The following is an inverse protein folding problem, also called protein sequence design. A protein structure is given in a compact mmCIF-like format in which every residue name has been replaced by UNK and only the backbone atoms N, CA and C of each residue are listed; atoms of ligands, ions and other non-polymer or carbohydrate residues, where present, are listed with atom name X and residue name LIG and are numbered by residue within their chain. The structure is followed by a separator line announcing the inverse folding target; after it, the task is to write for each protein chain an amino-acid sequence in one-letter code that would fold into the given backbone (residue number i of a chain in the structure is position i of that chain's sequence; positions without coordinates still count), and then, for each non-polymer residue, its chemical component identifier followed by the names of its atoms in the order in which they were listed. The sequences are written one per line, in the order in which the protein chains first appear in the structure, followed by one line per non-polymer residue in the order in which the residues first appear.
data_IF_754205868867
#
_entry.id   IF_754205868867
#
_cell.length_a   1.000
_cell.length_b   1.000
_cell.length_c   1.000
_cell.angle_alpha   90.00
_cell.angle_beta   90.00
_cell.angle_gamma   90.00
#
_symmetry.space_group_name_H-M   'P 1'
#
loop_
_entity.id
_entity.type
_entity.pdbx_description
1 polymer ?
#
# COMPACT_ATOMS: atom_id res chain seq x y z
N UNK A 1 -16.00 -13.57 -31.28
CA UNK A 1 -14.78 -12.20 -30.30
C UNK A 1 -15.25 -11.92 -28.86
N UNK A 2 -16.59 -13.19 -28.14
CA UNK A 2 -16.08 -12.82 -26.85
C UNK A 2 -15.62 -13.45 -25.67
N UNK A 3 -14.39 -14.48 -26.16
CA UNK A 3 -13.68 -15.21 -25.40
C UNK A 3 -12.26 -14.50 -25.29
N UNK A 4 -12.07 -12.87 -26.12
CA UNK A 4 -10.77 -12.43 -26.07
C UNK A 4 -10.51 -11.66 -25.09
N UNK A 5 -11.86 -10.81 -24.85
CA UNK A 5 -12.60 -10.06 -23.55
C UNK A 5 -12.63 -10.72 -22.06
N UNK A 6 -12.76 -11.83 -22.21
CA UNK A 6 -13.50 -12.38 -20.74
C UNK A 6 -11.67 -12.93 -20.21
N UNK A 7 -10.48 -13.52 -21.16
CA UNK A 7 -9.12 -13.62 -20.80
C UNK A 7 -8.14 -12.82 -20.42
N UNK A 8 -8.46 -11.51 -20.93
CA UNK A 8 -7.94 -10.21 -20.73
C UNK A 8 -8.22 -9.77 -18.95
N UNK A 9 -9.53 -9.78 -18.97
CA UNK A 9 -10.23 -9.05 -17.55
C UNK A 9 -9.70 -10.19 -16.28
N UNK A 10 -9.96 -10.92 -16.91
CA UNK A 10 -8.95 -12.39 -15.82
C UNK A 10 -7.48 -12.63 -15.67
N UNK A 11 -6.89 -11.36 -16.45
CA UNK A 11 -5.25 -11.24 -16.06
C UNK A 11 -5.18 -9.89 -15.69
N UNK A 12 -5.78 -8.83 -15.71
CA UNK A 12 -6.12 -7.48 -15.40
C UNK A 12 -6.75 -7.47 -13.60
N UNK A 13 -7.91 -8.76 -13.43
CA UNK A 13 -8.36 -8.77 -12.14
C UNK A 13 -7.29 -9.55 -11.68
N UNK A 14 -6.40 -10.73 -11.49
CA UNK A 14 -5.69 -11.58 -11.09
C UNK A 14 -4.07 -10.59 -10.99
N UNK A 15 -3.79 -9.31 -12.16
CA UNK A 15 -3.04 -8.71 -11.58
C UNK A 15 -2.83 -7.66 -10.69
N UNK A 16 -4.88 -6.88 -10.19
CA UNK A 16 -4.35 -6.22 -9.53
C UNK A 16 -4.51 -6.59 -7.89
N UNK A 17 -5.10 -8.07 -7.98
CA UNK A 17 -4.86 -8.89 -6.20
C UNK A 17 -3.26 -9.12 -6.11
N UNK A 18 -2.36 -9.21 -7.51
CA UNK A 18 -0.92 -9.49 -7.38
C UNK A 18 -0.73 -8.25 -7.07
N UNK A 19 -0.76 -7.43 -7.46
CA UNK A 19 -0.08 -5.48 -7.37
C UNK A 19 -1.03 -5.12 -5.80
N UNK A 20 -2.13 -5.29 -5.26
CA UNK A 20 -2.49 -5.02 -3.96
C UNK A 20 -1.79 -5.94 -2.61
N UNK A 21 -1.20 -7.42 -2.88
CA UNK A 21 -0.83 -7.87 -1.97
C UNK A 21 0.94 -7.82 -1.92
N UNK A 22 1.52 -6.94 -2.83
CA UNK A 22 2.52 -6.77 -2.31
C UNK A 22 4.05 -7.51 -3.09
N UNK A 23 3.70 -8.03 -4.22
CA UNK A 23 4.87 -8.96 -5.24
C UNK A 23 5.52 -8.19 -6.03
N UNK A 24 6.89 -8.55 -5.90
CA UNK A 24 7.06 -7.80 -6.95
C UNK A 24 7.33 -8.33 -7.98
N UNK A 25 7.48 -7.40 -9.48
CA UNK A 25 6.86 -7.82 -11.11
C UNK A 25 8.33 -7.54 -11.50
N UNK A 26 8.56 -9.25 -11.78
CA UNK A 26 10.16 -9.32 -12.49
C UNK A 26 9.73 -9.21 -14.39
N UNK A 27 10.12 -8.43 -14.84
CA UNK A 27 9.59 -8.49 -16.39
C UNK A 27 10.64 -9.18 -17.20
N UNK A 28 9.89 -9.99 -18.58
CA UNK A 28 11.12 -11.19 -19.15
C UNK A 28 11.26 -9.95 -20.67
N UNK A 29 12.69 -10.33 -20.30
CA UNK A 29 13.50 -9.65 -21.58
C UNK A 29 13.64 -10.69 -23.10
N UNK A 30 13.02 -10.72 -23.93
CA UNK A 30 12.82 -11.34 -25.29
C UNK A 30 13.64 -12.43 -26.07
N UNK A 31 12.60 -13.39 -26.37
CA UNK A 31 13.01 -14.47 -27.39
C UNK A 31 13.10 -13.84 -28.65
N UNK A 32 14.24 -14.10 -29.23
CA UNK A 32 14.58 -14.08 -30.65
C UNK A 32 15.70 -14.54 -31.53
N UNK A 33 17.17 -14.42 -30.72
CA UNK A 33 18.04 -14.35 -31.26
C UNK A 33 18.56 -16.03 -30.99
N UNK A 34 17.97 -16.97 -29.61
CA UNK A 34 18.58 -17.49 -28.74
C UNK A 34 18.62 -19.24 -29.88
N UNK A 35 17.81 -19.90 -30.66
CA UNK A 35 17.61 -20.17 -31.49
C UNK A 35 18.95 -20.94 -32.20
N UNK A 36 19.59 -20.25 -33.52
CA UNK A 36 20.76 -20.50 -34.00
C UNK A 36 21.85 -21.04 -33.24
N UNK A 37 22.08 -20.04 -32.46
CA UNK A 37 23.35 -19.82 -31.71
C UNK A 37 23.54 -20.97 -30.32
N UNK A 38 21.99 -21.95 -30.42
CA UNK A 38 21.93 -23.15 -29.84
C UNK A 38 22.54 -24.05 -30.13
N UNK A 39 21.93 -24.39 -31.64
CA UNK A 39 22.18 -25.38 -32.02
C UNK A 39 23.49 -25.64 -32.52
N UNK A 40 24.43 -24.86 -32.65
CA UNK A 40 25.87 -24.66 -33.05
C UNK A 40 26.98 -24.96 -32.16
N UNK A 41 26.33 -24.78 -30.82
CA UNK A 41 27.14 -24.65 -29.44
C UNK A 41 26.60 -26.02 -28.99
N UNK A 42 25.70 -27.19 -29.50
CA UNK A 42 24.97 -28.08 -28.66
C UNK A 42 25.88 -29.10 -29.52
N UNK A 43 26.62 -29.08 -30.74
CA UNK A 43 27.47 -29.81 -31.21
C UNK A 43 29.05 -29.99 -30.68
N UNK A 44 29.36 -29.64 -30.27
CA UNK A 44 30.83 -28.92 -29.44
C UNK A 44 30.94 -29.33 -28.17
N UNK A 45 29.91 -29.34 -27.55
CA UNK A 45 30.01 -29.06 -26.23
C UNK A 45 29.14 -30.47 -25.27
N UNK A 46 29.73 -31.91 -25.42
CA UNK A 46 29.52 -33.00 -24.84
C UNK A 46 28.90 -32.59 -23.51
N UNK A 47 28.07 -32.76 -22.98
CA UNK A 47 27.51 -31.78 -22.04
C UNK A 47 28.40 -32.86 -20.06
N UNK A 48 29.87 -32.50 -20.26
CA UNK A 48 29.55 -32.43 -18.43
C UNK A 48 28.32 -32.04 -17.63
N UNK A 49 27.96 -32.74 -17.10
CA UNK A 49 26.42 -32.56 -16.54
C UNK A 49 26.29 -31.16 -15.81
N UNK A 50 26.26 -30.11 -16.13
CA UNK A 50 26.44 -28.84 -15.43
C UNK A 50 25.56 -29.06 -14.08
N UNK A 51 26.67 -29.10 -12.78
CA UNK A 51 25.91 -29.64 -11.26
C UNK A 51 25.20 -27.51 -11.60
N UNK A 52 23.75 -28.23 -11.03
CA UNK A 52 23.00 -26.60 -10.85
C UNK A 52 23.51 -25.87 -10.39
N UNK A 53 23.48 -24.43 -10.60
CA UNK A 53 24.28 -23.53 -10.20
C UNK A 53 23.73 -23.57 -8.37
N UNK A 54 24.54 -23.36 -7.69
CA UNK A 54 24.27 -23.43 -5.92
C UNK A 54 23.40 -22.60 -5.92
N UNK A 55 22.26 -22.11 -5.79
CA UNK A 55 20.76 -21.56 -5.12
C UNK A 55 21.84 -20.63 -4.38
N UNK A 56 21.80 -19.42 -4.85
CA UNK A 56 22.05 -18.20 -3.71
C UNK A 56 21.14 -18.51 -2.59
N UNK A 57 21.47 -17.94 -1.59
CA UNK A 57 20.67 -17.44 -0.09
C UNK A 57 19.26 -16.63 -0.85
N UNK A 58 20.07 -15.65 -1.78
CA UNK A 58 19.19 -14.74 -2.05
C UNK A 58 17.72 -15.23 -3.11
N UNK A 59 18.39 -15.86 -3.82
CA UNK A 59 17.19 -16.59 -4.55
C UNK A 59 16.24 -17.68 -3.47
N UNK A 60 16.92 -18.20 -2.68
CA UNK A 60 16.08 -18.98 -1.89
C UNK A 60 15.01 -18.20 -1.22
N UNK A 61 15.49 -17.54 -0.74
CA UNK A 61 14.75 -15.99 -0.05
C UNK A 61 13.35 -15.54 -0.58
N UNK A 62 14.21 -15.00 -1.63
CA UNK A 62 12.49 -14.85 -2.68
C UNK A 62 11.89 -15.40 -3.36
N UNK A 63 12.40 -17.06 -3.45
CA UNK A 63 11.23 -17.82 -4.12
C UNK A 63 10.42 -18.45 -3.02
N UNK A 64 10.82 -18.27 -1.20
CA UNK A 64 9.91 -18.41 -0.23
C UNK A 64 8.96 -17.46 -0.07
N UNK A 65 9.49 -16.76 -0.25
CA UNK A 65 8.51 -15.28 -0.29
C UNK A 65 7.59 -15.56 -1.85
N UNK A 66 7.53 -15.58 -2.23
CA UNK A 66 7.18 -15.91 -3.88
C UNK A 66 5.91 -16.62 -3.31
N UNK A 67 6.79 -18.15 -2.95
CA UNK A 67 5.55 -19.20 -2.50
C UNK A 67 4.61 -18.33 -1.57
N UNK A 68 5.03 -17.90 -0.46
CA UNK A 68 4.29 -17.31 0.62
C UNK A 68 3.48 -16.23 0.31
N UNK A 69 3.26 -15.44 -0.71
CA UNK A 69 2.34 -15.06 -1.38
C UNK A 69 1.46 -15.56 -2.26
N UNK A 70 1.85 -16.38 -3.26
CA UNK A 70 1.18 -17.29 -3.57
C UNK A 70 -0.26 -17.86 -3.03
N UNK A 71 0.50 -18.48 -1.87
CA UNK A 71 -0.16 -19.32 -0.63
C UNK A 71 -1.35 -18.21 -0.32
N UNK A 72 -1.02 -16.89 0.16
CA UNK A 72 -1.65 -15.90 0.84
C UNK A 72 -2.81 -15.82 -0.13
N UNK A 73 -2.45 -15.60 -1.58
CA UNK A 73 -3.21 -15.26 -2.52
C UNK A 73 -4.38 -16.01 -2.96
N UNK A 74 -3.96 -17.98 -2.62
CA UNK A 74 -4.94 -19.06 -3.41
C UNK A 74 -6.09 -18.83 -1.99
N UNK A 75 -5.64 -18.23 -0.83
CA UNK A 75 -6.21 -18.38 0.42
C UNK A 75 -7.34 -16.87 0.66
N UNK A 76 -7.08 -16.34 -0.03
CA UNK A 76 -8.26 -14.71 -0.38
C UNK A 76 -8.98 -15.02 -1.37
N UNK A 77 -8.85 -15.76 -2.28
CA UNK A 77 -9.52 -16.16 -3.64
C UNK A 77 -10.18 -17.46 -2.94
N UNK A 78 -10.12 -18.61 -2.50
CA UNK A 78 -10.85 -19.33 -1.62
C UNK A 78 -12.18 -18.45 -0.70
N UNK A 79 -11.34 -17.66 0.31
CA UNK A 79 -12.49 -16.88 1.22
C UNK A 79 -13.65 -16.04 0.23
N UNK A 80 -13.28 -15.32 -0.65
CA UNK A 80 -13.86 -14.70 -1.81
C UNK A 80 -14.75 -15.56 -2.49
N UNK A 81 -14.34 -16.85 -3.08
CA UNK A 81 -15.47 -17.95 -3.21
C UNK A 81 -16.73 -18.50 -2.54
N UNK A 82 -16.25 -18.75 -1.15
CA UNK A 82 -17.03 -18.85 0.01
C UNK A 82 -17.36 -18.01 0.27
N UNK A 83 -17.20 -16.39 0.63
CA UNK A 83 -18.44 -15.41 0.58
C UNK A 83 -18.42 -14.50 0.04
N UNK A 84 -18.75 -14.62 -1.74
CA UNK A 84 -18.89 -13.40 -2.53
C UNK A 84 -19.19 -12.07 -1.65
N UNK A 85 -20.36 -12.04 -1.45
CA UNK A 85 -21.76 -10.77 -0.93
C UNK A 85 -20.65 -10.02 0.18
N UNK A 86 -19.74 -10.42 0.97
CA UNK A 86 -19.40 -9.89 2.02
C UNK A 86 -17.99 -9.12 1.20
N UNK A 87 -17.37 -10.09 0.22
CA UNK A 87 -16.32 -9.08 -0.26
C UNK A 87 -17.09 -8.32 -1.53
N UNK A 88 -17.94 -8.17 -2.46
CA UNK A 88 -19.00 -6.85 -2.78
C UNK A 88 -19.29 -5.95 -1.95
N UNK A 89 -19.84 -6.17 -0.65
CA UNK A 89 -20.15 -5.09 0.68
C UNK A 89 -18.93 -4.51 0.72
N UNK A 90 -17.45 -4.72 0.53
CA UNK A 90 -16.72 -4.62 1.22
C UNK A 90 -15.82 -4.02 0.67
N UNK A 91 -15.67 -4.44 -0.86
CA UNK A 91 -15.48 -3.03 -1.99
C UNK A 91 -16.60 -2.14 -2.48
N UNK A 92 -17.40 -2.30 -2.33
CA UNK A 92 -18.24 -1.61 -2.74
C UNK A 92 -18.55 -0.29 -1.65
N UNK A 93 -18.39 -0.68 -0.15
CA UNK A 93 -18.38 -0.01 0.68
C UNK A 93 -17.06 1.26 0.67
N UNK A 94 -15.92 0.23 0.30
CA UNK A 94 -14.61 1.30 -0.11
C UNK A 94 -14.56 2.38 -1.11
N UNK A 95 -15.46 1.99 -2.05
CA UNK A 95 -15.12 2.74 -3.35
C UNK A 95 -16.47 3.75 -2.83
N UNK A 96 -17.41 3.39 -1.93
CA UNK A 96 -18.17 4.76 -1.51
C UNK A 96 -18.02 6.24 -0.74
N UNK A 97 -17.09 5.21 -0.13
CA UNK A 97 -16.28 6.22 0.78
C UNK A 97 -14.92 7.06 0.52
N UNK A 98 -14.55 6.75 -1.03
CA UNK A 98 -13.81 7.20 -1.47
C UNK A 98 -14.33 7.68 -2.58
N UNK A 99 -15.03 7.48 -3.27
CA UNK A 99 -16.27 8.43 -4.37
C UNK A 99 -17.55 8.16 -4.42
N UNK A 100 -18.29 9.38 -3.36
CA UNK A 100 -19.16 8.89 -2.87
C UNK A 100 -20.78 8.94 -4.22
N UNK A 101 -19.93 9.50 -5.56
CA UNK A 101 -21.00 9.35 -6.89
C UNK A 101 -20.97 7.55 -7.26
N UNK A 102 -20.10 6.66 -6.90
CA UNK A 102 -19.87 6.06 -7.53
C UNK A 102 -18.82 5.67 -8.76
N UNK A 103 -18.23 6.43 -8.93
CA UNK A 103 -17.05 6.72 -9.93
C UNK A 103 -16.09 7.09 -9.61
N UNK A 104 -14.88 6.55 -9.06
CA UNK A 104 -13.77 6.33 -8.32
C UNK A 104 -12.47 6.39 -9.38
N UNK A 105 -11.58 7.65 -9.32
CA UNK A 105 -10.81 8.18 -10.16
C UNK A 105 -9.43 7.96 -9.09
N UNK A 106 -8.72 8.64 -10.28
CA UNK A 106 -7.28 8.50 -9.61
C UNK A 106 -7.27 10.00 -8.26
N UNK A 107 -8.12 10.70 -8.95
CA UNK A 107 -7.89 12.34 -8.33
C UNK A 107 -8.76 12.03 -6.65
N UNK A 108 -9.51 10.78 -6.66
CA UNK A 108 -10.54 10.62 -5.07
C UNK A 108 -9.75 10.41 -4.43
N UNK A 109 -8.63 9.11 -5.02
CA UNK A 109 -7.58 8.16 -4.12
C UNK A 109 -6.33 8.74 -3.75
N UNK A 110 -6.04 10.50 -4.36
CA UNK A 110 -5.28 11.31 -3.97
C UNK A 110 -5.98 12.53 -2.93
N UNK A 111 -7.41 12.43 -3.00
CA UNK A 111 -8.04 13.48 -2.27
C UNK A 111 -8.32 12.34 -1.19
N UNK A 112 -8.73 11.68 -0.76
CA UNK A 112 -8.25 10.70 0.34
C UNK A 112 -7.12 10.62 1.08
N UNK A 113 -6.20 10.61 0.05
CA UNK A 113 -4.89 10.13 0.99
C UNK A 113 -3.95 12.08 1.92
N UNK A 114 -4.75 13.10 0.76
CA UNK A 114 -4.63 14.30 1.26
C UNK A 114 -5.29 14.11 2.64
N UNK A 115 -6.27 14.11 2.94
CA UNK A 115 -7.51 13.84 3.93
C UNK A 115 -6.79 13.02 5.10
N UNK A 116 -6.60 12.29 5.14
CA UNK A 116 -6.13 11.53 5.66
C UNK A 116 -4.38 11.68 6.28
N UNK A 117 -3.71 12.49 5.25
CA UNK A 117 -2.45 13.21 5.68
C UNK A 117 -3.15 14.69 7.00
N UNK A 118 -3.74 14.95 6.75
CA UNK A 118 -4.52 16.44 6.83
C UNK A 118 -4.62 15.50 8.57
N UNK A 119 -5.51 14.96 8.58
CA UNK A 119 -5.90 13.89 9.80
C UNK A 119 -4.86 13.88 10.89
N UNK A 120 -3.80 13.11 10.33
CA UNK A 120 -2.66 12.34 10.96
C UNK A 120 -2.44 13.91 11.74
N UNK A 121 -2.03 14.74 11.10
CA UNK A 121 -1.30 16.53 11.48
C UNK A 121 -2.19 16.77 12.18
N UNK A 122 -3.37 16.74 12.59
CA UNK A 122 -4.27 17.61 13.45
C UNK A 122 -3.97 16.53 14.68
N UNK A 123 -3.50 15.24 14.24
CA UNK A 123 -3.23 14.00 15.81
C UNK A 123 -2.25 14.13 16.43
N UNK A 124 -1.12 14.59 15.40
CA UNK A 124 0.28 15.10 15.69
C UNK A 124 0.29 16.43 16.07
N UNK A 125 -0.31 17.35 15.97
CA UNK A 125 -0.37 18.65 16.47
C UNK A 125 -1.29 18.86 17.91
N UNK A 126 -2.21 18.16 18.19
CA UNK A 126 -3.74 18.26 19.21
C UNK A 126 -2.45 18.19 20.15
N UNK A 127 -1.28 17.08 20.98
CA UNK A 127 -1.10 17.18 21.67
C UNK A 127 0.29 18.25 22.09
N UNK A 128 0.40 19.23 21.08
CA UNK A 128 1.36 20.75 21.11
C UNK A 128 0.83 21.48 21.23
N UNK A 129 -0.43 21.73 20.64
CA UNK A 129 -1.50 22.49 21.05
C UNK A 129 -2.28 22.52 22.75
N UNK A 130 -1.94 21.26 23.47
CA UNK A 130 -2.37 21.15 24.88
C UNK A 130 -1.68 21.49 26.07
N UNK A 131 -0.53 21.80 24.93
CA UNK A 131 0.80 22.08 26.20
C UNK A 131 0.66 24.45 26.28
N UNK A 132 -0.24 25.27 25.24
CA UNK A 132 -0.38 25.86 24.98
C UNK A 132 -1.76 26.46 26.01
N UNK A 133 -1.14 26.85 27.33
CA UNK A 133 -2.18 26.27 28.57
C UNK A 133 -2.52 28.24 28.78
N UNK A 134 -2.16 29.05 28.08
CA UNK A 134 -2.14 30.78 28.04
C UNK A 134 -3.20 30.89 26.89
N UNK A 135 -3.35 30.01 25.57
CA UNK A 135 -4.35 30.54 24.44
C UNK A 135 -3.66 31.25 23.43
N UNK A 136 -2.28 31.59 23.59
CA UNK A 136 -1.60 32.51 22.48
C UNK A 136 -0.71 32.11 21.76
N UNK A 137 -0.90 30.86 21.33
CA UNK A 137 -0.71 29.71 19.84
C UNK A 137 0.65 29.63 20.06
N UNK A 138 1.67 29.66 20.72
CA UNK A 138 3.01 29.49 21.38
C UNK A 138 2.78 28.29 22.27
N UNK A 139 4.38 28.01 22.45
CA UNK A 139 4.22 26.91 23.57
C UNK A 139 5.81 27.30 23.96
N UNK A 140 5.63 28.25 25.42
CA UNK A 140 6.52 28.50 26.42
C UNK A 140 8.07 27.20 26.86
N UNK A 141 8.53 27.17 27.58
CA UNK A 141 9.49 26.58 28.06
C UNK A 141 8.87 26.19 29.49
N UNK A 142 8.19 27.15 30.07
CA UNK A 142 7.51 27.12 31.14
C UNK A 142 6.29 26.15 31.34
N UNK A 143 5.54 26.36 29.65
CA UNK A 143 4.11 25.35 29.89
C UNK A 143 4.85 23.93 29.59
N UNK A 144 5.86 23.89 28.81
CA UNK A 144 6.61 22.49 28.77
C UNK A 144 7.12 21.88 29.73
N UNK A 145 7.66 22.65 30.46
CA UNK A 145 8.03 22.22 32.22
C UNK A 145 6.55 21.91 32.89
N UNK A 146 5.50 22.53 32.78
CA UNK A 146 4.25 22.21 33.67
C UNK A 146 3.84 20.39 32.57
N UNK A 147 4.02 20.71 31.08
CA UNK A 147 3.71 19.58 30.66
C UNK A 147 4.33 18.38 31.16
N UNK A 148 6.12 18.66 31.40
CA UNK A 148 6.50 17.34 31.63
C UNK A 148 6.19 17.00 33.30
N UNK A 149 5.37 17.98 33.73
CA UNK A 149 5.80 17.23 35.25
C UNK A 149 4.09 16.84 35.54
N UNK A 150 3.19 16.88 34.77
CA UNK A 150 1.95 16.36 34.60
C UNK A 150 1.54 15.09 33.89
N UNK A 151 2.40 14.96 32.96
CA UNK A 151 2.12 14.10 32.40
C UNK A 151 3.12 12.72 32.76
N UNK A 152 2.83 11.52 31.84
CA UNK A 152 3.15 9.86 32.42
C UNK A 152 4.90 9.73 31.74
N UNK A 153 5.59 9.07 32.30
CA UNK A 153 7.01 8.80 32.22
C UNK A 153 7.51 8.80 30.72
N UNK A 154 6.34 8.16 30.41
CA UNK A 154 6.69 7.67 28.24
C UNK A 154 6.27 9.07 27.54
N UNK A 155 5.51 9.51 28.05
CA UNK A 155 5.26 10.95 27.81
C UNK A 155 5.89 12.34 28.07
N UNK A 156 6.81 12.28 28.97
CA UNK A 156 8.02 13.08 29.51
C UNK A 156 9.35 13.39 28.79
N UNK A 157 9.47 11.79 28.16
CA UNK A 157 10.98 11.43 27.57
C UNK A 157 10.51 12.34 25.86
N UNK A 158 9.12 12.09 25.33
CA UNK A 158 8.86 12.93 24.28
C UNK A 158 8.71 14.71 24.50
N UNK A 159 8.31 15.07 25.62
CA UNK A 159 8.16 16.15 25.41
C UNK A 159 9.65 16.59 26.10
N UNK A 160 10.44 15.98 26.46
CA UNK A 160 11.98 16.61 27.43
C UNK A 160 12.59 16.50 25.94
N UNK A 161 12.40 15.67 24.96
CA UNK A 161 13.02 16.06 23.29
C UNK A 161 12.73 17.34 22.73
N UNK A 162 11.40 17.05 22.87
CA UNK A 162 10.82 18.92 21.93
C UNK A 162 11.36 19.92 22.67
N UNK A 163 11.34 20.01 24.05
CA UNK A 163 12.07 21.10 25.15
C UNK A 163 13.39 20.79 24.27
N UNK A 164 14.09 20.30 23.35
CA UNK A 164 15.58 20.35 23.18
C UNK A 164 15.44 20.40 22.19
N UNK A 165 14.69 20.31 20.99
CA UNK A 165 14.93 19.98 19.75
C UNK A 165 13.70 21.26 18.80
N UNK A 166 12.59 21.38 19.62
CA UNK A 166 11.56 22.11 18.90
C UNK A 166 11.86 23.25 18.61
N UNK A 167 12.01 24.48 19.61
CA UNK A 167 12.89 25.62 19.20
C UNK A 167 14.17 25.74 18.40
N UNK A 168 13.30 25.76 16.74
CA UNK A 168 14.85 25.80 16.19
C UNK A 168 15.53 27.23 15.80
N UNK A 169 14.70 28.11 16.08
CA UNK A 169 15.13 29.65 16.19
C UNK A 169 16.09 30.52 17.17
N UNK A 170 15.34 29.35 18.41
CA UNK A 170 16.15 29.90 19.79
C UNK A 170 15.52 31.13 20.23
N UNK A 171 14.45 31.39 20.08
CA UNK A 171 13.82 32.87 20.65
C UNK A 171 13.12 32.47 22.16
N UNK A 172 13.15 30.75 22.34
CA UNK A 172 12.42 30.25 24.07
C UNK A 172 11.29 29.46 23.84
N UNK A 173 10.98 30.33 22.78
CA UNK A 173 9.14 29.46 22.29
C UNK A 173 9.11 28.30 21.37
N UNK A 174 8.23 27.69 21.43
CA UNK A 174 7.93 26.67 19.90
C UNK A 174 6.54 27.22 18.98
N UNK A 175 6.94 27.70 17.79
CA UNK A 175 5.36 28.63 17.40
C UNK A 175 5.03 27.29 16.05
N UNK A 176 4.36 27.94 14.98
CA UNK A 176 3.30 27.16 14.80
C UNK A 176 4.11 26.71 14.07
N UNK A 177 4.91 27.55 12.60
CA UNK A 177 6.05 26.90 11.96
C UNK A 177 6.85 25.18 12.35
N UNK A 178 7.49 25.85 13.87
CA UNK A 178 8.22 24.38 14.30
C UNK A 178 7.31 23.58 14.94
N UNK A 179 6.19 23.56 15.57
CA UNK A 179 5.53 22.57 15.55
C UNK A 179 4.80 21.86 14.12
N UNK A 180 4.76 22.07 13.07
CA UNK A 180 4.42 22.13 11.75
C UNK A 180 5.94 21.22 11.20
N UNK A 181 6.94 21.78 11.69
CA UNK A 181 8.00 20.97 10.98
C UNK A 181 8.67 19.86 11.98
N UNK A 182 8.13 19.85 12.92
CA UNK A 182 8.16 18.30 14.44
C UNK A 182 7.07 17.47 13.72
N UNK A 183 5.85 17.88 13.32
CA UNK A 183 4.72 17.21 13.03
C UNK A 183 5.37 16.18 11.67
N UNK A 184 5.81 17.35 10.35
CA UNK A 184 5.94 16.60 9.19
C UNK A 184 7.30 15.52 9.24
N UNK A 185 7.92 15.86 10.32
CA UNK A 185 9.09 14.83 10.56
C UNK A 185 9.00 13.50 10.71
N UNK A 186 7.76 13.46 12.01
CA UNK A 186 6.76 12.41 12.27
C UNK A 186 6.16 11.84 11.04
N UNK A 187 5.60 12.54 10.36
CA UNK A 187 5.08 11.69 9.18
C UNK A 187 5.88 11.64 8.14
N UNK A 188 6.80 11.96 7.99
CA UNK A 188 8.15 11.73 7.01
C UNK A 188 8.39 10.21 7.67
N UNK A 189 8.98 9.84 8.43
CA UNK A 189 9.22 8.83 9.30
C UNK A 189 8.46 7.64 9.24
N UNK A 190 7.12 8.60 9.74
CA UNK A 190 6.27 7.03 10.34
C UNK A 190 5.23 6.39 9.73
N UNK A 191 5.07 7.32 8.36
CA UNK A 191 3.56 7.36 7.73
C UNK A 191 4.05 7.33 6.27
N UNK A 192 4.60 6.77 5.52
CA UNK A 192 5.23 6.40 3.77
C UNK A 192 3.66 7.07 3.55
N UNK A 193 3.48 7.33 2.27
CA UNK A 193 2.55 7.36 1.52
C UNK A 193 1.42 6.29 1.12
N UNK A 194 2.51 4.92 0.91
CA UNK A 194 1.66 3.82 0.51
C UNK A 194 1.03 3.47 2.10
N UNK A 195 1.54 3.65 3.74
CA UNK A 195 0.84 2.86 4.22
C UNK A 195 -0.29 3.65 4.27
N UNK A 196 -0.72 4.91 4.13
CA UNK A 196 -1.81 5.96 4.52
C UNK A 196 -2.77 4.97 3.16
N UNK A 197 -2.38 4.09 2.09
CA UNK A 197 -3.36 4.18 1.62
C UNK A 197 -4.09 2.95 1.67
N UNK A 198 -5.05 2.67 1.68
CA UNK A 198 -5.97 1.03 1.58
C UNK A 198 -5.64 0.16 0.67
N UNK A 199 -4.98 -1.00 1.21
CA UNK A 199 -4.65 -1.79 0.33
C UNK A 199 -5.77 -2.04 -1.20
N UNK A 200 -6.70 -2.03 -0.36
CA UNK A 200 -7.91 -2.48 -1.20
C UNK A 200 -8.74 -1.50 -2.65
N UNK A 201 -7.65 -0.20 -2.35
CA UNK A 201 -8.08 0.94 -3.49
C UNK A 201 -7.23 0.89 -4.73
N UNK A 202 -6.15 -0.18 -4.35
CA UNK A 202 -5.36 -0.82 -5.64
C UNK A 202 -6.14 -2.05 -5.94
N UNK A 203 -6.28 -2.79 -5.61
CA UNK A 203 -7.55 -4.06 -6.44
C UNK A 203 -8.82 -3.63 -6.87
N UNK A 204 -9.46 -2.24 -5.91
CA UNK A 204 -10.36 -1.36 -6.82
C UNK A 204 -10.34 -0.55 -8.11
N UNK A 205 -9.13 0.35 -8.26
CA UNK A 205 -8.40 0.64 -9.59
C UNK A 205 -7.94 -0.47 -10.70
N UNK A 206 -7.49 -1.73 -10.15
CA UNK A 206 -7.43 -2.75 -10.94
C UNK A 206 -8.48 -3.83 -11.94
N UNK A 207 -9.94 -3.09 -11.25
CA UNK A 207 -11.47 -3.37 -11.92
C UNK A 207 -11.82 -2.11 -12.88
N UNK A 208 -10.97 -1.64 -13.36
CA UNK A 208 -11.33 -0.63 -14.57
C UNK A 208 -11.33 -1.23 -15.69
N UNK A 209 -12.48 -1.80 -16.31
CA UNK A 209 -12.39 -3.42 -17.09
C UNK A 209 -12.59 -2.51 -18.79
N UNK A 210 -12.80 -1.23 -18.71
CA UNK A 210 -12.24 -0.58 -20.36
C UNK A 210 -10.93 0.34 -20.36
N UNK A 211 -10.88 0.56 -19.28
CA UNK A 211 -9.36 1.27 -18.99
C UNK A 211 -9.72 3.05 -19.14
N UNK A 212 -10.75 3.47 -19.00
CA UNK A 212 -10.98 5.14 -18.92
C UNK A 212 -10.49 5.65 -17.81
N UNK A 213 -10.00 5.00 -16.47
CA UNK A 213 -9.23 5.39 -15.62
C UNK A 213 -10.50 5.98 -14.63
N UNK A 214 -11.48 5.06 -14.52
CA UNK A 214 -12.56 5.83 -13.30
C UNK A 214 -13.04 4.11 -13.41
N UNK A 215 -13.10 3.53 -11.76
CA UNK A 215 -13.73 2.48 -11.67
C UNK A 215 -15.61 2.81 -11.40
N UNK A 216 -16.30 2.33 -11.54
CA UNK A 216 -17.36 2.15 -11.55
C UNK A 216 -18.03 1.09 -10.52
N UNK A 217 -18.79 1.14 -9.70
CA UNK A 217 -19.85 0.03 -8.75
C UNK A 217 -20.24 -1.44 -9.46
N UNK A 218 -20.87 -1.51 -11.23
CA UNK A 218 -20.35 -2.01 -11.85
C UNK A 218 -19.29 -2.87 -12.25
N UNK A 219 -18.57 -2.07 -12.66
CA UNK A 219 -17.10 -2.92 -12.72
C UNK A 219 -16.50 -3.74 -11.79
N UNK A 220 -16.27 -3.38 -10.39
CA UNK A 220 -16.45 -3.76 -9.53
C UNK A 220 -16.88 -4.94 -8.61
N UNK A 221 -18.35 -4.79 -9.10
CA UNK A 221 -19.39 -6.35 -9.47
C UNK A 221 -18.91 -7.43 -10.20
N UNK A 222 -18.52 -6.92 -11.47
CA UNK A 222 -17.94 -7.48 -12.67
C UNK A 222 -16.89 -8.37 -12.38
N UNK A 223 -16.39 -7.87 -11.70
CA UNK A 223 -14.53 -7.92 -11.71
C UNK A 223 -14.30 -9.33 -10.28
N UNK A 224 -15.04 -9.02 -9.44
CA UNK A 224 -15.70 -10.14 -8.39
C UNK A 224 -15.90 -11.11 -9.51
N UNK A 225 -17.09 -11.37 -9.89
CA UNK A 225 -17.77 -12.00 -10.78
C UNK A 225 -16.71 -13.09 -11.15
N UNK A 226 -16.09 -12.22 -11.79
CA UNK A 226 -15.11 -12.88 -12.98
C UNK A 226 -14.06 -13.48 -11.65
N UNK A 227 -13.65 -13.10 -10.69
CA UNK A 227 -12.87 -13.70 -9.97
C UNK A 227 -12.99 -15.12 -9.55
N UNK A 228 -14.53 -15.00 -9.10
CA UNK A 228 -15.45 -16.16 -8.56
C UNK A 228 -15.51 -17.28 -9.37
N UNK A 229 -15.71 -16.89 -10.73
CA UNK A 229 -16.36 -17.62 -11.81
C UNK A 229 -14.27 -18.08 -12.84
N UNK A 230 -13.85 -17.58 -12.14
CA UNK A 230 -12.11 -18.10 -12.53
C UNK A 230 -11.31 -19.34 -12.56
N UNK A 231 -11.62 -19.43 -10.99
CA UNK A 231 -11.17 -21.12 -10.56
C UNK A 231 -13.25 -22.04 -10.54
N UNK A 232 -12.44 -23.04 -11.09
CA UNK A 232 -13.17 -23.96 -11.62
C UNK A 232 -13.65 -24.66 -10.21
N UNK A 233 -14.72 -25.78 -10.07
CA UNK A 233 -15.46 -26.45 -9.00
C UNK A 233 -14.74 -26.09 -7.88
N UNK A 234 -15.24 -26.01 -6.68
CA UNK A 234 -14.63 -26.04 -5.63
C UNK A 234 -14.62 -27.94 -5.40
N UNK A 235 -14.27 -28.21 -4.84
CA UNK A 235 -14.27 -29.63 -4.83
C UNK A 235 -14.76 -30.17 -3.52
N UNK A 236 -16.10 -30.96 -3.80
CA UNK A 236 -16.92 -31.44 -2.74
C UNK A 236 -16.80 -31.96 -1.57
#
# INVERSE_FOLDING_TARGET
MKYIRATAMKRVAMMGLVLALGAPLVQPVARAEAQSLKDALNQQLRPANPAKPKETQAERDARRQQEYALQRMQREIDNLRSNPEKYRERYLSTLFQLAPDGELTQEDVLIDMKRKMAQQRGRLLQPLLQLDLDADALVSMEELEIGIRLNSSRERSRLELLRLTGDANGDGQIDLPEMMAIVDKELSGRYRPQQLQNPLVNVLLGFDGDGDGTVTSQEVLAGIDALVAAGGPTKP
#
